data_IF_649505342028
#
_entry.id   IF_649505342028
#
_cell.length_a   1.000
_cell.length_b   1.000
_cell.length_c   1.000
_cell.angle_alpha   90.00
_cell.angle_beta   90.00
_cell.angle_gamma   90.00
#
_symmetry.space_group_name_H-M   'P 1'
#
loop_
_entity.id
_entity.type
_entity.pdbx_description
1 polymer ?
#
# COMPACT_ATOMS: atom_id res chain seq x y z
N UNK A 1 -1.35 -25.76 -21.21
CA UNK A 1 -2.60 -25.06 -21.03
C UNK A 1 -2.61 -23.64 -20.34
N UNK A 2 -3.19 -22.33 -21.42
CA UNK A 2 -3.33 -21.01 -20.78
C UNK A 2 -3.39 -20.70 -19.34
N UNK A 3 -2.45 -19.71 -18.67
CA UNK A 3 -2.46 -18.77 -17.73
C UNK A 3 -2.31 -17.63 -17.75
N UNK A 4 -1.02 -17.10 -18.64
CA UNK A 4 -0.98 -15.71 -18.65
C UNK A 4 -2.28 -14.92 -19.27
N UNK A 5 -2.80 -14.98 -19.44
CA UNK A 5 -4.32 -13.86 -20.22
C UNK A 5 -4.13 -12.78 -19.27
N UNK A 6 -3.19 -11.44 -19.15
CA UNK A 6 -3.74 -9.95 -19.60
C UNK A 6 -4.14 -10.01 -17.71
N UNK A 7 -3.56 -10.34 -16.87
CA UNK A 7 -4.75 -10.56 -15.19
C UNK A 7 -3.19 -9.70 -14.37
N UNK A 8 -2.38 -9.47 -14.70
CA UNK A 8 -1.39 -9.09 -13.93
C UNK A 8 -1.52 -7.83 -13.05
N UNK A 9 -3.05 -6.98 -13.50
CA UNK A 9 -3.99 -6.19 -12.90
C UNK A 9 -4.13 -6.95 -11.90
N UNK A 10 -5.08 -7.89 -11.77
CA UNK A 10 -5.79 -8.16 -10.36
C UNK A 10 -5.28 -8.13 -9.11
N UNK A 11 -4.16 -8.26 -9.41
CA UNK A 11 -3.63 -8.08 -7.71
C UNK A 11 -2.45 -7.03 -7.90
N UNK A 12 -2.84 -5.25 -7.38
CA UNK A 12 -1.84 -4.48 -7.47
C UNK A 12 -0.74 -4.66 -6.79
N UNK A 13 -0.19 -6.09 -6.59
CA UNK A 13 1.13 -5.85 -6.03
C UNK A 13 2.37 -6.12 -7.07
N UNK A 14 2.82 -5.15 -7.27
CA UNK A 14 4.16 -4.71 -7.86
C UNK A 14 4.93 -6.07 -7.86
N UNK A 15 5.16 -7.18 -8.90
CA UNK A 15 6.10 -8.28 -9.00
C UNK A 15 7.32 -8.03 -8.35
N UNK A 16 8.18 -6.90 -8.65
CA UNK A 16 9.44 -6.39 -8.29
C UNK A 16 8.68 -5.21 -7.10
N UNK A 17 9.54 -4.90 -5.91
CA UNK A 17 9.84 -4.05 -5.49
C UNK A 17 11.24 -3.47 -4.71
N UNK A 18 11.83 -2.30 -5.50
CA UNK A 18 12.80 -2.02 -4.91
C UNK A 18 13.07 -1.93 -3.62
N UNK A 19 14.32 -1.76 -2.74
CA UNK A 19 14.43 -1.93 -1.52
C UNK A 19 14.45 -0.43 -1.07
N UNK A 20 13.18 0.10 -0.86
CA UNK A 20 12.70 0.93 0.10
C UNK A 20 12.53 1.08 1.59
N UNK A 21 12.92 2.34 2.15
CA UNK A 21 13.29 2.48 3.53
C UNK A 21 11.45 2.68 3.77
N UNK A 22 10.83 1.92 4.33
CA UNK A 22 9.23 2.51 4.94
C UNK A 22 8.98 3.71 5.95
N UNK A 23 8.77 4.65 5.57
CA UNK A 23 8.63 6.21 6.04
C UNK A 23 7.47 6.77 6.47
N UNK A 24 6.31 5.46 6.26
CA UNK A 24 4.86 5.80 6.55
C UNK A 24 4.35 4.92 7.91
N UNK A 25 4.60 5.40 9.25
CA UNK A 25 3.85 4.31 10.12
C UNK A 25 2.29 4.13 9.60
N UNK A 26 1.40 3.54 10.09
CA UNK A 26 0.34 3.56 10.62
C UNK A 26 -0.25 4.73 11.03
N UNK A 27 -1.18 5.16 11.02
CA UNK A 27 -1.84 6.64 11.58
C UNK A 27 -1.41 7.88 10.73
N UNK A 28 -0.78 7.83 9.96
CA UNK A 28 -0.11 8.79 9.10
C UNK A 28 -1.16 9.36 8.35
N UNK A 29 -1.05 10.50 8.22
CA UNK A 29 -2.07 11.23 7.14
C UNK A 29 -1.18 11.55 5.81
N UNK A 30 -1.67 11.34 4.60
CA UNK A 30 -1.63 11.05 3.22
C UNK A 30 -2.33 12.22 2.30
N UNK A 31 -2.14 13.11 1.60
CA UNK A 31 -2.66 14.39 0.62
C UNK A 31 -2.92 13.07 -0.52
N UNK A 32 -4.71 13.02 -0.54
CA UNK A 32 -4.63 12.46 -2.05
C UNK A 32 -4.67 12.90 -3.48
N UNK A 33 -3.41 11.97 -3.97
CA UNK A 33 -3.48 12.72 -5.37
C UNK A 33 -4.18 11.91 -7.07
N UNK A 34 -4.94 11.34 -6.77
CA UNK A 34 -6.25 11.23 -7.25
C UNK A 34 -7.46 12.55 -7.57
N UNK A 35 -8.62 11.88 -8.43
CA UNK A 35 -9.56 13.16 -8.87
C UNK A 35 -11.04 12.60 -8.22
N UNK A 36 -10.95 12.01 -7.54
CA UNK A 36 -11.92 11.00 -6.73
C UNK A 36 -12.73 11.29 -5.75
N UNK A 37 -12.51 12.81 -5.11
CA UNK A 37 -13.02 14.04 -4.51
C UNK A 37 -12.04 13.75 -2.80
N UNK A 38 -11.40 12.59 -2.93
CA UNK A 38 -10.44 12.94 -1.25
C UNK A 38 -10.37 13.71 -1.48
N UNK A 39 -9.48 14.50 -0.15
CA UNK A 39 -8.54 15.33 -0.53
C UNK A 39 -7.35 15.04 0.43
N UNK A 40 -7.91 14.00 1.54
CA UNK A 40 -6.82 13.64 2.78
C UNK A 40 -7.17 12.09 3.45
N UNK A 41 -5.95 11.53 3.48
CA UNK A 41 -6.11 10.03 3.72
C UNK A 41 -5.57 9.27 5.11
N UNK A 42 -6.09 8.56 5.55
CA UNK A 42 -5.27 8.61 6.87
C UNK A 42 -5.24 6.66 6.71
N UNK A 43 -3.52 6.41 6.91
CA UNK A 43 -3.44 5.06 6.30
C UNK A 43 -3.69 4.45 7.38
N UNK A 44 -4.84 3.39 7.46
CA UNK A 44 -5.14 2.82 8.31
C UNK A 44 -4.06 0.54 8.66
N UNK A 45 -3.55 0.55 7.34
CA UNK A 45 -3.03 -0.56 7.43
C UNK A 45 -2.17 -0.53 5.71
N UNK A 46 -0.67 -1.75 6.46
CA UNK A 46 -0.31 -2.46 5.04
C UNK A 46 -0.46 -3.39 4.95
N UNK A 47 -0.94 -3.81 3.47
CA UNK A 47 -1.41 -5.28 3.04
C UNK A 47 -0.54 -6.34 2.81
N UNK A 48 -0.35 -7.23 3.19
CA UNK A 48 0.94 -8.40 3.20
C UNK A 48 1.88 -8.21 3.75
N UNK A 49 2.01 -7.05 5.05
CA UNK A 49 2.94 -6.80 5.68
C UNK A 49 2.89 -7.42 6.98
N UNK A 50 4.05 -8.50 7.01
CA UNK A 50 4.26 -9.77 8.25
C UNK A 50 4.84 -8.29 9.51
N UNK A 51 4.15 -8.24 10.72
CA UNK A 51 5.10 -7.19 12.14
C UNK A 51 5.34 -8.27 12.96
N UNK A 52 5.43 -7.35 14.21
CA UNK A 52 6.24 -8.42 15.41
C UNK A 52 5.54 -7.49 16.32
N UNK A 53 5.58 -8.11 17.80
CA UNK A 53 4.74 -7.64 18.96
C UNK A 53 5.81 -5.98 19.33
N UNK A 54 4.54 -5.01 19.34
CA UNK A 54 4.90 -3.50 19.41
C UNK A 54 5.26 -2.51 18.30
N UNK A 55 5.25 -3.54 17.18
CA UNK A 55 5.90 -2.79 15.84
C UNK A 55 4.47 -2.52 15.67
N UNK A 56 5.11 -0.87 15.00
CA UNK A 56 3.75 -0.20 14.19
C UNK A 56 4.07 -0.56 12.71
N UNK A 57 3.28 -0.96 11.78
CA UNK A 57 3.46 -1.46 10.18
C UNK A 57 3.68 0.14 9.89
N UNK A 58 4.60 0.18 8.81
CA UNK A 58 4.93 0.95 7.84
C UNK A 58 4.78 0.83 6.02
N UNK A 59 4.45 1.98 5.58
CA UNK A 59 4.27 1.35 4.22
C UNK A 59 6.01 2.35 3.26
N UNK A 60 5.95 1.51 2.34
CA UNK A 60 7.10 2.40 1.33
C UNK A 60 6.24 2.77 0.28
N UNK A 61 6.98 3.36 -0.84
CA UNK A 61 6.23 3.95 -1.89
C UNK A 61 5.94 2.60 -2.77
N UNK A 62 4.88 2.42 -3.53
CA UNK A 62 4.44 0.81 -4.03
C UNK A 62 3.81 0.38 -3.20
N UNK A 63 3.64 0.25 -2.29
CA UNK A 63 2.95 -1.13 -1.18
C UNK A 63 1.11 -0.78 -1.52
N UNK A 64 0.45 -1.16 -1.36
CA UNK A 64 -0.96 -1.74 -1.20
C UNK A 64 -1.13 -1.69 0.40
N UNK A 65 -1.80 -0.52 0.56
CA UNK A 65 -2.57 0.31 2.01
C UNK A 65 -4.29 0.38 1.40
N UNK A 66 -4.57 -0.03 3.14
CA UNK A 66 -5.87 0.45 3.62
C UNK A 66 -5.88 2.07 4.36
N UNK A 67 -6.84 2.43 4.19
CA UNK A 67 -7.34 3.93 3.76
C UNK A 67 -8.50 4.28 4.53
N UNK A 68 -8.79 5.52 5.30
CA UNK A 68 -9.75 6.50 5.35
C UNK A 68 -9.72 7.51 4.69
N UNK A 69 -10.85 7.94 4.41
CA UNK A 69 -10.86 9.69 3.99
C UNK A 69 -11.51 10.23 5.30
#
# INVERSE_FOLDING_TARGET
MSRKSRAVAAVAVQEYLPKITRGLPVGSTLVCADNSGARVLKLIQVVGLKTRHRRIPAARVGDLVVVSV
#
